data_IF_322576771452
#
_entry.id   IF_322576771452
#
_cell.length_a   1.000
_cell.length_b   1.000
_cell.length_c   1.000
_cell.angle_alpha   90.00
_cell.angle_beta   90.00
_cell.angle_gamma   90.00
#
_symmetry.space_group_name_H-M   'P 1'
#
loop_
_entity.id
_entity.type
_entity.pdbx_description
1 polymer ?
#
# COMPACT_ATOMS: atom_id res chain seq x y z
N UNK A 1 17.09 -1.97 -21.35
CA UNK A 1 17.01 -2.96 -19.94
C UNK A 1 15.88 -1.74 -19.37
N UNK A 2 14.76 -2.48 -19.14
CA UNK A 2 13.16 -1.73 -18.33
C UNK A 2 14.12 -2.09 -16.77
N UNK A 3 14.29 -0.40 -16.33
CA UNK A 3 14.41 -0.09 -14.64
C UNK A 3 12.94 -0.45 -14.45
N UNK A 4 13.19 -1.46 -13.33
CA UNK A 4 11.71 -1.47 -12.20
C UNK A 4 11.70 -0.42 -11.15
N UNK A 5 10.65 -0.09 -10.85
CA UNK A 5 10.42 0.92 -10.28
C UNK A 5 10.41 0.10 -8.75
N UNK A 6 11.04 0.60 -7.92
CA UNK A 6 11.09 0.03 -6.35
C UNK A 6 9.78 1.03 -5.50
N UNK A 7 9.22 -0.21 -5.09
CA UNK A 7 8.20 0.32 -4.06
C UNK A 7 8.12 -0.53 -2.91
N UNK A 8 8.17 0.51 -1.82
CA UNK A 8 7.73 -0.59 -0.07
C UNK A 8 6.83 -1.23 -0.33
N UNK A 9 6.72 -2.58 0.02
CA UNK A 9 5.78 -3.55 0.66
C UNK A 9 4.56 -2.50 1.39
N UNK A 10 4.74 -1.85 2.51
CA UNK A 10 4.34 -0.71 3.28
C UNK A 10 3.50 0.22 2.56
N UNK A 11 4.15 0.84 1.99
CA UNK A 11 3.27 1.66 0.88
C UNK A 11 2.33 1.49 -0.05
N UNK A 12 2.51 -0.14 -0.50
CA UNK A 12 2.04 -0.92 -1.44
C UNK A 12 0.36 -1.12 -0.99
N UNK A 13 -0.64 -0.73 -2.14
CA UNK A 13 -2.31 -1.45 -1.96
C UNK A 13 -2.75 -1.56 -3.08
N UNK A 14 -4.22 -1.91 -3.41
CA UNK A 14 -4.88 -2.23 -4.09
C UNK A 14 -5.98 -1.39 -4.02
N UNK A 15 -6.81 -0.84 -5.23
CA UNK A 15 -7.58 0.05 -5.38
C UNK A 15 -8.77 -1.11 -5.24
N UNK A 16 -9.77 -0.79 -3.49
CA UNK A 16 -11.16 -0.97 -3.52
C UNK A 16 -12.28 -1.23 -4.23
N UNK A 17 -12.14 -0.58 -5.45
CA UNK A 17 -12.97 -0.78 -6.59
C UNK A 17 -12.71 -1.37 -7.88
N UNK A 18 -11.45 -1.27 -8.22
CA UNK A 18 -11.19 -2.26 -9.13
C UNK A 18 -9.89 -3.21 -9.31
N UNK A 19 -9.05 -3.28 -8.12
CA UNK A 19 -7.97 -4.19 -7.67
C UNK A 19 -6.76 -3.61 -8.43
N UNK A 20 -6.74 -2.70 -9.13
CA UNK A 20 -5.48 -1.81 -9.52
C UNK A 20 -4.62 -1.54 -8.28
N UNK A 21 -3.29 -1.74 -8.76
CA UNK A 21 -2.18 -1.55 -8.24
C UNK A 21 -2.09 -0.23 -7.65
N UNK A 22 -1.23 0.21 -6.47
CA UNK A 22 -1.31 1.02 -5.89
C UNK A 22 -0.11 1.34 -4.79
N UNK A 23 0.91 2.97 -5.27
CA UNK A 23 1.66 3.05 -4.23
C UNK A 23 1.53 4.11 -3.93
N UNK A 24 1.42 3.98 -2.41
CA UNK A 24 1.29 5.69 -1.31
C UNK A 24 2.52 6.59 -1.95
N UNK A 25 3.97 6.51 -2.66
CA UNK A 25 4.73 6.93 -2.96
C UNK A 25 4.69 7.55 -4.32
N UNK A 26 3.35 7.37 -5.25
CA UNK A 26 2.47 7.98 -6.06
C UNK A 26 1.41 8.82 -5.58
N UNK A 27 1.21 9.25 -4.07
CA UNK A 27 0.54 9.88 -3.67
C UNK A 27 0.60 11.16 -3.68
N UNK A 28 0.17 12.49 -4.22
CA UNK A 28 0.76 13.46 -4.14
C UNK A 28 0.76 13.85 -2.74
N UNK A 29 1.90 14.50 -2.38
CA UNK A 29 2.37 15.16 -0.93
C UNK A 29 1.52 16.21 -0.41
N UNK A 30 0.85 16.66 -0.92
CA UNK A 30 -0.24 17.62 -0.42
C UNK A 30 -1.72 17.14 -0.04
N UNK A 31 -2.19 15.57 -0.31
CA UNK A 31 -3.01 14.82 0.41
C UNK A 31 -3.38 14.54 1.56
N UNK A 32 -2.67 14.84 2.61
CA UNK A 32 -3.02 14.40 4.08
C UNK A 32 -4.28 15.18 4.51
N UNK A 33 -4.86 15.89 3.45
CA UNK A 33 -6.39 16.16 3.79
C UNK A 33 -6.99 15.68 1.95
N UNK A 34 -6.86 15.26 1.08
CA UNK A 34 -7.42 15.84 0.11
C UNK A 34 -7.74 13.99 -0.42
N UNK A 35 -8.96 13.68 -0.84
CA UNK A 35 -9.36 12.53 -1.41
C UNK A 35 -8.66 12.10 -2.46
N UNK A 36 -7.88 11.23 -2.07
CA UNK A 36 -7.16 10.28 -3.13
C UNK A 36 -7.50 9.65 -4.14
N UNK A 37 -7.92 9.70 -5.64
CA UNK A 37 -8.29 8.95 -6.50
C UNK A 37 -7.60 8.29 -7.12
N UNK A 38 -8.33 6.72 -7.57
CA UNK A 38 -7.84 6.19 -8.34
C UNK A 38 -7.60 6.47 -9.62
N UNK A 39 -6.12 6.50 -10.22
CA UNK A 39 -5.99 6.61 -11.69
C UNK A 39 -6.86 5.95 -12.28
N UNK A 40 -6.84 4.61 -12.55
CA UNK A 40 -7.37 3.92 -13.32
C UNK A 40 -9.09 3.55 -13.19
N UNK A 41 -10.06 3.73 -12.13
CA UNK A 41 -11.17 3.98 -12.07
C UNK A 41 -11.86 5.19 -11.38
N UNK A 42 -10.76 6.17 -11.26
CA UNK A 42 -11.18 7.82 -10.51
C UNK A 42 -12.14 7.85 -9.26
N UNK A 43 -12.23 6.70 -8.32
CA UNK A 43 -13.15 6.39 -7.62
C UNK A 43 -12.23 6.96 -6.27
N UNK A 44 -13.39 7.76 -5.72
CA UNK A 44 -11.97 7.91 -3.56
C UNK A 44 -11.95 6.69 -3.13
N UNK A 45 -10.30 6.60 -3.14
CA UNK A 45 -9.63 5.44 -2.15
C UNK A 45 -10.06 5.91 -1.10
N UNK A 46 -10.20 4.72 0.35
CA UNK A 46 -9.87 4.97 1.37
C UNK A 46 -9.04 4.14 2.24
N UNK A 47 -8.76 3.81 3.38
CA UNK A 47 -7.60 3.39 4.25
C UNK A 47 -7.86 1.66 4.17
N UNK A 48 -8.91 1.28 3.14
CA UNK A 48 -8.82 -0.14 3.29
C UNK A 48 -7.71 -0.78 1.87
N UNK A 49 -8.08 0.47 1.01
CA UNK A 49 -6.81 0.27 -0.72
C UNK A 49 -5.62 0.03 -0.31
N UNK A 50 -5.29 0.37 1.29
CA UNK A 50 -3.58 0.21 1.90
C UNK A 50 -3.57 -1.26 3.21
N UNK A 51 -5.17 -1.63 2.77
CA UNK A 51 -5.15 -2.97 3.58
C UNK A 51 -4.94 -2.69 5.19
N UNK A 52 -5.51 -1.30 5.17
CA UNK A 52 -5.53 -0.92 6.88
C UNK A 52 -6.99 -0.84 7.16
N UNK A 53 -7.32 -1.19 8.65
CA UNK A 53 -8.64 -1.36 9.62
C UNK A 53 -8.54 -0.78 10.44
N UNK A 54 -9.90 0.01 10.63
CA UNK A 54 -10.01 1.15 12.12
C UNK A 54 -9.52 -0.08 13.30
N UNK A 55 -8.86 0.01 14.31
CA UNK A 55 -9.04 -0.71 15.28
C UNK A 55 -10.10 -0.22 16.19
N UNK A 56 -10.99 -1.00 16.30
CA UNK A 56 -12.27 -0.73 16.73
C UNK A 56 -12.22 -0.95 18.33
N UNK A 57 -10.76 -1.46 18.69
CA UNK A 57 -10.56 -1.99 20.06
C UNK A 57 -10.23 -0.94 20.89
N UNK A 58 -9.37 0.60 20.31
CA UNK A 58 -8.83 1.52 20.97
C UNK A 58 -10.16 2.73 21.02
N UNK A 59 -10.52 3.07 21.95
CA UNK A 59 -11.23 4.07 22.56
C UNK A 59 -11.26 5.42 21.32
N UNK A 60 -9.80 5.83 21.02
CA UNK A 60 -9.64 6.68 19.79
C UNK A 60 -9.96 6.19 18.73
N UNK A 61 -11.04 6.52 17.86
CA UNK A 61 -10.84 6.06 16.61
C UNK A 61 -9.82 6.49 15.38
N UNK A 62 -9.06 6.86 15.75
CA UNK A 62 -7.55 7.40 14.71
C UNK A 62 -6.54 6.38 14.78
N UNK A 63 -6.61 5.20 15.05
CA UNK A 63 -5.62 4.49 15.20
C UNK A 63 -6.03 2.92 14.11
N UNK A 64 -5.21 3.19 12.98
CA UNK A 64 -5.31 2.72 11.98
C UNK A 64 -4.10 1.46 11.75
N UNK A 65 -4.79 -0.36 11.75
CA UNK A 65 -3.60 -1.04 11.69
C UNK A 65 -3.69 -1.75 10.34
N UNK A 66 -2.45 -2.02 10.04
CA UNK A 66 -2.85 -3.05 8.63
C UNK A 66 -2.66 -4.11 8.82
N UNK A 67 -3.74 -4.72 8.45
CA UNK A 67 -4.37 -6.54 8.25
C UNK A 67 -3.77 -6.89 6.99
N UNK A 68 -3.78 -6.26 5.50
CA UNK A 68 -3.85 -7.33 4.65
C UNK A 68 -2.44 -6.32 3.94
N UNK A 69 -1.68 -7.16 3.13
CA UNK A 69 -0.83 -7.10 2.12
C UNK A 69 -1.14 -7.51 0.68
N UNK A 70 -0.17 -6.58 -0.33
CA UNK A 70 -0.68 -7.15 -1.56
C UNK A 70 0.66 -8.73 -1.90
N UNK A 71 0.71 -9.69 -1.97
CA UNK A 71 1.23 -10.41 -2.24
C UNK A 71 1.92 -10.82 -3.49
N UNK A 72 3.01 -11.66 -3.85
CA UNK A 72 3.47 -12.13 -5.01
C UNK A 72 2.73 -12.12 -6.49
N UNK A 73 1.37 -12.56 -6.01
CA UNK A 73 0.09 -12.56 -7.60
C UNK A 73 -0.24 -11.82 -7.60
N UNK A 74 -0.13 -10.40 -6.95
CA UNK A 74 -0.83 -9.38 -7.07
C UNK A 74 -2.31 -9.34 -6.13
N UNK A 75 -2.50 -10.25 -5.46
CA UNK A 75 -4.23 -10.32 -4.63
C UNK A 75 -3.42 -10.04 -3.01
N UNK A 76 -4.45 -9.74 -2.84
CA UNK A 76 -4.68 -9.46 -0.92
C UNK A 76 -4.44 -10.47 -0.22
N UNK A 77 -3.16 -10.63 0.57
CA UNK A 77 -2.69 -11.99 1.61
C UNK A 77 -3.31 -10.94 2.93
N UNK A 78 -3.31 -11.76 3.97
CA UNK A 78 -3.43 -11.55 5.31
C UNK A 78 -1.86 -11.90 5.67
N UNK A 79 -0.99 -12.93 5.59
CA UNK A 79 0.51 -13.01 6.09
C UNK A 79 1.02 -11.89 5.48
N UNK A 80 2.18 -11.18 6.10
CA UNK A 80 3.17 -9.64 5.81
C UNK A 80 3.43 -11.28 4.56
N UNK A 81 4.20 -10.64 3.43
CA UNK A 81 5.25 -11.13 2.54
C UNK A 81 6.39 -10.81 3.24
N UNK A 82 7.79 -11.73 3.39
CA UNK A 82 8.97 -11.73 4.58
C UNK A 82 10.06 -11.49 3.25
N UNK A 83 9.69 -11.57 1.87
CA UNK A 83 10.47 -11.71 0.72
C UNK A 83 10.53 -10.80 -0.24
N UNK A 84 11.29 -10.25 -0.71
CA UNK A 84 11.13 -9.23 -2.12
C UNK A 84 10.46 -9.99 -2.95
N UNK A 85 9.57 -9.59 -3.92
CA UNK A 85 9.14 -9.99 -5.17
C UNK A 85 8.86 -8.64 -5.95
N UNK A 86 8.48 -9.29 -7.35
CA UNK A 86 8.03 -8.80 -8.77
C UNK A 86 6.98 -8.44 -9.11
N UNK A 87 6.25 -7.26 -8.95
CA UNK A 87 4.79 -7.30 -9.76
C UNK A 87 4.81 -6.31 -10.90
N UNK A 88 5.26 -7.04 -11.93
CA UNK A 88 5.56 -6.24 -13.53
C UNK A 88 6.56 -5.56 -13.37
N UNK A 89 6.46 -4.07 -13.69
CA UNK A 89 7.14 -3.40 -13.58
C UNK A 89 7.77 -2.65 -12.20
N UNK A 90 7.17 -3.65 -11.04
CA UNK A 90 7.84 -3.08 -9.75
C UNK A 90 8.35 -4.50 -9.22
N UNK A 91 9.41 -3.64 -8.41
CA UNK A 91 9.75 -4.58 -7.66
C UNK A 91 9.50 -4.26 -6.20
N UNK A 92 9.37 -5.05 -5.21
CA UNK A 92 8.16 -4.79 -4.24
C UNK A 92 9.61 -5.11 -2.95
N UNK A 93 9.51 -4.57 -1.99
CA UNK A 93 10.59 -4.28 -0.79
C UNK A 93 9.96 -5.13 0.60
N UNK A 94 10.40 -6.08 0.56
CA UNK A 94 9.50 -6.83 1.99
C UNK A 94 9.84 -6.43 3.21
N UNK A 95 11.29 -6.20 3.23
CA UNK A 95 12.01 -5.90 4.64
C UNK A 95 11.78 -4.48 4.88
N UNK A 96 11.55 -3.80 6.00
CA UNK A 96 12.01 -2.51 6.18
C UNK A 96 13.04 -2.00 5.61
N UNK A 97 12.62 -1.00 5.16
CA UNK A 97 13.78 -0.14 4.96
C UNK A 97 14.77 0.57 6.41
N UNK A 98 15.61 -0.22 6.67
CA UNK A 98 16.09 -0.28 7.87
C UNK A 98 16.76 1.86 7.29
N UNK A 99 15.88 2.46 8.25
CA UNK A 99 16.48 4.01 8.06
C UNK A 99 17.40 3.63 9.07
N UNK A 100 18.80 3.68 8.59
CA UNK A 100 19.86 4.07 9.85
C UNK A 100 19.65 5.29 10.63
N UNK A 101 18.93 5.05 11.45
CA UNK A 101 19.19 5.91 13.03
C UNK A 101 20.49 6.28 13.04
N UNK A 102 20.58 7.21 12.63
CA UNK A 102 22.28 8.59 13.00
C UNK A 102 22.18 9.12 14.37
#
# INVERSE_FOLDING_TARGET
MTTKTLVSLEGLGLCEHCGALLSIDDMPGDSIDADWACQSCEKILSHVSFGFELDETKKENTDFKKIKWVGPDGQWVSEKPVKDFDLGDWSVQAEPIQYPFY
#
